data_IF_111948999806
#
_entry.id   IF_111948999806
#
_cell.length_a   1.000
_cell.length_b   1.000
_cell.length_c   1.000
_cell.angle_alpha   90.00
_cell.angle_beta   90.00
_cell.angle_gamma   90.00
#
_symmetry.space_group_name_H-M   'P 1'
#
loop_
_entity.id
_entity.type
_entity.pdbx_description
1 polymer ?
#
# COMPACT_ATOMS: atom_id res chain seq x y z
N UNK A 1 -16.18 39.93 9.28
CA UNK A 1 -15.70 38.52 8.93
C UNK A 1 -14.82 37.54 9.93
N UNK A 2 -15.72 37.01 9.92
CA UNK A 2 -14.96 35.96 11.01
C UNK A 2 -13.97 34.80 11.01
N UNK A 3 -13.14 35.02 11.66
CA UNK A 3 -11.77 34.16 11.09
C UNK A 3 -12.33 32.58 10.71
N UNK A 4 -13.41 31.99 11.42
CA UNK A 4 -13.91 30.93 11.20
C UNK A 4 -14.89 30.35 9.78
N UNK A 5 -14.98 31.64 9.55
CA UNK A 5 -15.50 31.54 8.09
C UNK A 5 -14.62 31.39 6.87
N UNK A 6 -13.38 32.07 7.28
CA UNK A 6 -12.36 32.08 6.67
C UNK A 6 -11.80 30.39 6.04
N UNK A 7 -11.56 29.77 6.89
CA UNK A 7 -10.78 28.51 7.12
C UNK A 7 -12.08 27.32 6.55
N UNK A 8 -13.62 27.57 6.83
CA UNK A 8 -14.21 26.46 6.46
C UNK A 8 -14.49 26.65 4.79
N UNK A 9 -14.03 27.70 4.33
CA UNK A 9 -14.10 27.76 2.87
C UNK A 9 -13.02 27.05 1.68
N UNK A 10 -12.10 26.73 2.69
CA UNK A 10 -10.47 26.05 1.80
C UNK A 10 -11.14 24.81 1.69
N UNK A 11 -11.17 23.89 0.44
CA UNK A 11 -11.37 22.83 0.14
C UNK A 11 -9.77 22.67 -0.19
N UNK A 12 -9.85 21.49 0.35
CA UNK A 12 -8.24 20.09 0.55
C UNK A 12 -8.94 19.17 -0.91
N UNK A 13 -8.81 19.67 -1.87
CA UNK A 13 -8.72 18.97 -3.08
C UNK A 13 -7.12 18.08 -3.73
N UNK A 14 -7.74 16.88 -4.18
CA UNK A 14 -6.79 15.90 -4.53
C UNK A 14 -5.86 17.00 -5.49
N UNK A 15 -4.21 17.22 -5.68
CA UNK A 15 -3.52 17.91 -6.66
C UNK A 15 -4.10 17.25 -8.42
N UNK A 16 -4.69 16.09 -8.41
CA UNK A 16 -4.29 15.41 -9.28
C UNK A 16 -6.04 14.89 -10.12
N UNK A 17 -7.05 15.73 -9.92
CA UNK A 17 -8.20 15.72 -10.35
C UNK A 17 -8.63 15.45 -11.68
N UNK A 18 -7.76 15.26 -12.44
CA UNK A 18 -7.55 14.83 -13.97
C UNK A 18 -6.35 13.58 -14.50
N UNK A 19 -7.44 12.42 -14.43
CA UNK A 19 -6.87 11.22 -14.44
C UNK A 19 -6.20 11.22 -16.33
N UNK A 20 -6.45 12.85 -16.67
CA UNK A 20 -5.48 12.71 -18.08
C UNK A 20 -4.41 13.75 -18.39
N UNK A 21 -3.58 13.80 -17.01
CA UNK A 21 -2.06 14.14 -17.07
C UNK A 21 -1.30 12.56 -16.96
N UNK A 22 -1.36 12.91 -18.74
CA UNK A 22 -0.25 12.13 -18.99
C UNK A 22 1.11 11.97 -18.08
N UNK A 23 2.03 10.60 -17.69
CA UNK A 23 3.07 11.42 -16.51
C UNK A 23 4.00 12.15 -16.93
N UNK A 24 3.69 13.23 -16.39
CA UNK A 24 4.94 14.21 -16.28
C UNK A 24 5.66 13.35 -14.82
N UNK A 25 7.04 13.08 -15.29
CA UNK A 25 7.32 12.11 -14.41
C UNK A 25 8.04 12.50 -13.26
N UNK A 26 6.51 12.65 -12.42
CA UNK A 26 6.82 13.23 -10.96
C UNK A 26 7.98 11.91 -10.20
N UNK A 27 8.74 11.47 -11.18
CA UNK A 27 9.98 10.47 -10.15
C UNK A 27 10.55 11.52 -9.42
N UNK A 28 10.50 12.67 -9.74
CA UNK A 28 11.90 13.92 -8.88
C UNK A 28 10.77 13.97 -8.47
N UNK A 29 9.55 14.28 -7.08
CA UNK A 29 9.02 14.75 -6.29
C UNK A 29 8.97 13.10 -5.36
N UNK A 30 9.35 14.10 -4.01
CA UNK A 30 9.66 12.75 -2.63
C UNK A 30 8.87 13.64 -1.96
N UNK A 31 8.15 12.58 -1.37
CA UNK A 31 7.86 12.91 0.02
C UNK A 31 8.38 12.07 1.31
N UNK A 32 8.97 12.42 2.25
CA UNK A 32 9.27 12.28 2.95
C UNK A 32 8.58 11.90 4.54
N UNK A 33 7.93 11.14 5.00
CA UNK A 33 7.21 10.80 6.48
C UNK A 33 8.76 10.04 7.12
N UNK A 34 9.28 11.06 7.99
CA UNK A 34 10.55 10.25 8.93
C UNK A 34 10.31 9.63 10.29
N UNK A 35 11.14 8.76 10.08
CA UNK A 35 10.67 7.86 11.75
C UNK A 35 10.22 8.64 13.03
N UNK A 36 10.67 9.68 12.99
CA UNK A 36 9.74 10.64 14.28
C UNK A 36 8.13 11.20 14.39
N UNK A 37 8.11 10.68 13.23
CA UNK A 37 6.79 11.54 12.91
C UNK A 37 5.40 10.24 13.15
N UNK A 38 4.31 11.00 13.84
CA UNK A 38 3.19 10.40 13.94
C UNK A 38 2.23 10.96 13.73
N UNK A 39 1.24 10.55 12.67
CA UNK A 39 0.18 10.56 11.89
C UNK A 39 -1.25 10.33 12.35
N UNK A 40 -2.10 11.23 13.18
CA UNK A 40 -3.12 10.54 13.88
C UNK A 40 -4.12 10.64 13.09
N UNK A 41 -4.30 10.03 12.13
CA UNK A 41 -6.05 10.48 11.44
C UNK A 41 -6.92 9.59 12.21
N UNK A 42 -8.75 10.53 12.00
CA UNK A 42 -9.95 9.74 11.87
C UNK A 42 -10.02 9.24 11.03
N UNK A 43 -11.19 8.07 11.31
CA UNK A 43 -11.50 7.00 10.00
C UNK A 43 -11.37 7.83 8.60
N UNK A 44 -11.99 8.84 8.55
CA UNK A 44 -12.03 9.41 7.22
C UNK A 44 -10.70 10.61 6.85
N UNK A 45 -9.73 10.79 7.69
CA UNK A 45 -8.47 11.30 7.47
C UNK A 45 -7.50 10.58 6.15
N UNK A 46 -7.14 11.17 5.09
CA UNK A 46 -6.30 10.84 4.27
C UNK A 46 -5.37 11.88 3.50
N UNK A 47 -3.89 10.75 3.34
CA UNK A 47 -2.85 11.27 3.05
C UNK A 47 -3.25 11.14 1.77
N UNK A 48 -2.94 12.52 0.69
CA UNK A 48 -3.04 12.22 -0.76
C UNK A 48 -1.57 13.05 -1.22
N UNK A 49 -1.09 11.89 -1.84
CA UNK A 49 0.59 11.93 -2.74
C UNK A 49 0.57 12.30 -3.70
N UNK A 50 0.94 12.71 -4.57
CA UNK A 50 0.76 13.35 -6.36
C UNK A 50 2.20 12.30 -6.90
N UNK A 51 3.54 12.48 -6.27
CA UNK A 51 4.61 12.10 -6.46
C UNK A 51 4.71 10.56 -6.27
N UNK A 52 5.92 10.52 -5.70
CA UNK A 52 6.26 9.18 -4.65
C UNK A 52 6.33 9.55 -3.31
N UNK A 53 6.42 8.99 -2.23
CA UNK A 53 6.15 8.76 -0.99
C UNK A 53 6.75 7.65 -0.20
N UNK A 54 8.09 8.27 0.59
CA UNK A 54 8.61 7.01 1.63
C UNK A 54 8.14 7.39 3.15
N UNK A 55 7.51 6.32 4.04
CA UNK A 55 6.96 6.35 4.91
C UNK A 55 8.00 5.41 5.99
N UNK A 56 8.41 6.32 6.77
CA UNK A 56 9.39 5.64 7.66
C UNK A 56 8.60 5.66 9.72
N UNK A 57 7.43 6.43 9.30
CA UNK A 57 7.07 6.58 10.78
C UNK A 57 5.55 5.72 10.91
N UNK A 58 4.73 6.53 11.71
CA UNK A 58 3.65 5.68 11.69
C UNK A 58 2.31 6.53 11.63
N UNK A 59 1.62 5.88 10.90
CA UNK A 59 0.20 6.67 9.69
C UNK A 59 -1.17 6.07 10.50
N UNK A 60 -2.07 6.51 10.83
CA UNK A 60 -2.94 6.22 10.88
C UNK A 60 -4.53 6.46 9.98
N UNK A 61 -4.97 5.70 9.07
CA UNK A 61 -6.01 6.89 7.80
C UNK A 61 -5.35 6.10 6.75
N UNK A 62 -6.04 6.61 5.07
CA UNK A 62 -6.06 6.31 4.27
C UNK A 62 -4.26 7.18 3.91
N UNK A 63 -3.85 6.16 2.77
CA UNK A 63 -2.76 6.79 2.57
C UNK A 63 -2.67 6.49 0.64
N UNK A 64 -3.20 7.40 0.38
CA UNK A 64 -3.77 7.10 -1.17
C UNK A 64 -2.68 8.46 -2.20
N UNK A 65 -1.87 7.27 -3.01
CA UNK A 65 -0.64 7.82 -3.55
C UNK A 65 -0.48 7.47 -4.93
N UNK A 66 -0.89 8.75 -6.09
CA UNK A 66 -0.47 8.42 -7.00
C UNK A 66 0.82 8.33 -8.01
N UNK A 67 1.93 7.99 -7.36
CA UNK A 67 3.12 7.34 -7.94
C UNK A 67 3.53 6.03 -6.82
N UNK A 68 4.71 6.11 -6.63
CA UNK A 68 5.91 4.82 -6.20
C UNK A 68 5.60 5.21 -4.24
N UNK A 69 4.68 4.27 -3.98
CA UNK A 69 5.11 4.51 -2.08
C UNK A 69 6.05 3.19 -1.57
N UNK A 70 7.03 4.19 -0.72
CA UNK A 70 7.97 2.98 -0.19
C UNK A 70 7.92 2.90 1.67
N UNK A 71 7.68 2.04 2.18
CA UNK A 71 6.73 1.83 3.65
C UNK A 71 8.11 1.15 4.24
N UNK A 72 8.60 1.68 5.33
CA UNK A 72 9.47 1.24 6.69
C UNK A 72 9.32 1.19 7.89
N UNK A 73 7.73 1.87 7.67
CA UNK A 73 6.98 1.95 9.24
C UNK A 73 5.50 1.72 9.62
N UNK A 74 4.96 2.14 10.22
CA UNK A 74 3.23 1.56 10.53
C UNK A 74 2.32 2.01 10.46
N UNK A 75 1.53 1.47 9.47
CA UNK A 75 0.06 1.69 8.46
C UNK A 75 -1.01 1.33 9.95
N UNK A 76 -1.66 1.98 10.15
CA UNK A 76 -3.48 1.03 10.37
C UNK A 76 -4.02 2.24 9.62
N UNK A 77 -4.83 1.22 8.17
CA UNK A 77 -5.29 1.74 7.42
C UNK A 77 -5.25 1.67 6.14
N UNK A 78 -6.08 1.77 5.03
CA UNK A 78 -5.78 1.70 3.64
C UNK A 78 -4.89 2.32 3.18
N UNK A 79 -3.98 1.58 2.11
CA UNK A 79 -3.05 2.01 1.30
C UNK A 79 -3.29 1.37 -0.54
N UNK A 80 -3.41 3.14 -1.14
CA UNK A 80 -3.41 2.89 -2.24
C UNK A 80 -2.18 3.37 -3.34
N UNK A 81 -1.66 2.46 -3.79
CA UNK A 81 -0.14 3.17 -4.72
C UNK A 81 -0.26 2.67 -5.87
N UNK A 82 0.18 3.39 -7.07
CA UNK A 82 0.42 2.61 -8.12
C UNK A 82 1.65 1.43 -8.04
N UNK A 83 2.70 1.72 -7.32
CA UNK A 83 3.60 0.84 -7.13
C UNK A 83 3.48 1.18 -5.48
N UNK A 84 3.69 -0.66 -5.38
CA UNK A 84 4.15 -0.35 -3.29
C UNK A 84 5.67 -1.32 -2.99
N UNK A 85 6.43 -0.52 -2.18
CA UNK A 85 6.51 -1.78 -1.48
C UNK A 85 7.07 -1.36 -0.12
N UNK A 86 6.72 -2.31 0.45
CA UNK A 86 6.65 -2.75 1.72
C UNK A 86 8.04 -3.56 2.40
N UNK A 87 8.79 -2.64 2.85
CA UNK A 87 10.17 -3.02 3.71
C UNK A 87 10.38 -3.76 4.86
N UNK A 88 11.39 -4.34 5.43
CA UNK A 88 11.39 -5.15 6.75
C UNK A 88 11.29 -4.92 7.86
N UNK A 89 10.45 -4.92 8.67
CA UNK A 89 10.12 -4.51 10.08
C UNK A 89 9.04 -3.37 9.64
N UNK A 90 8.19 -3.66 8.84
CA UNK A 90 7.00 -2.56 8.65
C UNK A 90 5.62 -3.55 8.87
N UNK A 91 4.86 -2.58 9.91
CA UNK A 91 3.38 -3.55 9.82
C UNK A 91 2.45 -2.82 9.35
N UNK A 92 1.10 -2.89 8.68
CA UNK A 92 0.53 -2.82 7.90
C UNK A 92 -0.99 -3.45 8.55
N UNK A 93 -1.84 -3.06 9.08
CA UNK A 93 -3.20 -3.39 9.69
C UNK A 93 -4.03 -2.65 8.48
N UNK A 94 -4.38 -3.16 7.91
CA UNK A 94 -5.34 -2.68 7.03
C UNK A 94 -5.14 -3.11 5.16
N UNK A 95 -5.93 -3.16 4.38
CA UNK A 95 -6.21 -3.43 3.13
C UNK A 95 -5.07 -2.84 1.90
N UNK A 96 -4.83 -3.17 1.40
CA UNK A 96 -3.31 -3.00 0.24
C UNK A 96 -4.77 -3.11 -1.10
N UNK A 97 -4.28 -2.10 -1.94
CA UNK A 97 -4.39 -1.55 -3.39
C UNK A 97 -3.44 -1.57 -3.97
N UNK A 98 -2.64 -2.14 -4.82
CA UNK A 98 -1.12 -1.58 -5.74
C UNK A 98 -2.04 -2.14 -7.26
N UNK A 99 -1.85 -1.01 -7.63
CA UNK A 99 -2.27 -0.44 -9.08
C UNK A 99 -1.94 -1.45 -9.81
N UNK A 100 -0.12 -1.77 -9.99
CA UNK A 100 0.69 -2.32 -10.83
C UNK A 100 1.78 -3.43 -10.20
N UNK A 101 3.04 -3.12 -9.37
CA UNK A 101 3.58 -3.95 -8.70
C UNK A 101 3.77 -3.73 -7.35
N UNK A 102 3.42 -5.07 -6.64
CA UNK A 102 3.80 -4.73 -5.07
C UNK A 102 4.62 -5.96 -4.97
N UNK A 103 5.91 -5.11 -3.83
CA UNK A 103 6.78 -6.15 -3.38
C UNK A 103 6.70 -5.78 -1.74
N UNK A 104 6.70 -6.96 -0.60
CA UNK A 104 6.82 -6.84 0.40
C UNK A 104 7.76 -7.98 0.62
N UNK A 105 8.79 -7.24 1.58
CA UNK A 105 10.11 -7.76 2.02
C UNK A 105 9.65 -7.74 3.89
N UNK A 106 9.75 -8.67 4.43
CA UNK A 106 9.91 -8.88 6.14
C UNK A 106 9.16 -8.14 6.61
N UNK A 107 7.93 -8.37 6.51
CA UNK A 107 7.03 -7.45 6.81
C UNK A 107 5.37 -8.07 7.75
N UNK A 108 5.08 -7.54 8.76
CA UNK A 108 3.78 -8.34 8.98
C UNK A 108 2.22 -7.33 8.60
N UNK A 109 1.47 -8.15 7.96
CA UNK A 109 0.77 -7.59 7.21
C UNK A 109 -0.97 -8.26 7.89
N UNK A 110 -2.34 -7.36 7.87
CA UNK A 110 -3.14 -7.86 8.87
C UNK A 110 -3.88 -6.94 7.51
N UNK A 111 -5.04 -7.41 6.80
CA UNK A 111 -5.29 -7.48 5.86
C UNK A 111 -5.51 -7.34 4.68
N UNK A 112 -6.43 -7.63 3.19
CA UNK A 112 -6.74 -7.74 2.44
C UNK A 112 -5.71 -6.89 1.09
N UNK A 113 -4.77 -7.77 0.21
CA UNK A 113 -4.06 -7.31 -0.64
C UNK A 113 -4.30 -7.52 -2.12
N UNK A 114 -4.63 -6.42 -3.01
CA UNK A 114 -4.79 -6.17 -4.18
C UNK A 114 -3.60 -6.13 -5.22
N UNK A 115 -3.44 -6.66 -6.22
CA UNK A 115 -2.22 -6.31 -6.95
C UNK A 115 -2.40 -6.70 -8.66
N UNK A 116 -1.77 -5.97 -9.16
CA UNK A 116 -1.38 -6.63 -10.33
C UNK A 116 -0.55 -8.01 -10.24
N UNK A 117 0.75 -7.97 -10.31
CA UNK A 117 1.59 -8.28 -9.96
C UNK A 117 2.43 -7.95 -8.05
N UNK A 118 2.48 -9.35 -7.74
CA UNK A 118 3.13 -9.15 -6.16
C UNK A 118 4.41 -10.12 -5.76
N UNK A 119 5.67 -10.00 -5.14
CA UNK A 119 6.20 -10.44 -4.80
C UNK A 119 6.26 -10.23 -3.04
N UNK A 120 5.80 -11.40 -2.99
CA UNK A 120 5.85 -12.01 -1.40
C UNK A 120 6.54 -12.37 -0.48
N UNK A 121 7.47 -11.77 0.44
CA UNK A 121 8.05 -12.34 1.28
C UNK A 121 7.99 -11.72 3.05
N UNK A 122 6.71 -12.50 3.23
CA UNK A 122 5.87 -11.65 4.71
C UNK A 122 5.50 -12.69 5.36
N UNK A 123 5.02 -12.18 6.34
CA UNK A 123 3.87 -12.75 7.38
C UNK A 123 2.29 -12.15 7.01
N UNK A 124 1.12 -13.09 6.71
CA UNK A 124 -0.07 -11.78 5.63
C UNK A 124 -0.68 -12.61 6.45
N UNK A 125 -1.78 -12.31 7.25
CA UNK A 125 -2.90 -12.83 7.77
C UNK A 125 -4.28 -12.09 6.89
N UNK A 126 -4.73 -12.72 5.63
CA UNK A 126 -5.75 -12.20 4.58
C UNK A 126 -5.78 -12.53 3.67
N UNK A 127 -6.79 -12.41 2.89
CA UNK A 127 -6.71 -12.89 1.27
C UNK A 127 -6.07 -11.96 0.46
N UNK A 128 -5.43 -12.41 -0.69
CA UNK A 128 -4.37 -12.27 -1.54
C UNK A 128 -4.93 -12.01 -2.97
N UNK A 129 -5.31 -11.09 -3.71
CA UNK A 129 -5.53 -11.08 -5.07
C UNK A 129 -4.59 -10.81 -6.03
N UNK A 130 -3.96 -11.43 -7.14
CA UNK A 130 -2.66 -10.43 -8.01
C UNK A 130 -3.23 -11.11 -9.07
N UNK A 131 -3.66 -10.13 -10.06
CA UNK A 131 -4.50 -10.52 -11.26
C UNK A 131 -3.66 -11.04 -12.39
N UNK A 132 -2.05 -10.85 -12.13
CA UNK A 132 -1.25 -11.66 -13.24
C UNK A 132 -0.47 -12.10 -12.60
N UNK A 133 0.35 -11.80 -12.08
CA UNK A 133 1.47 -13.08 -11.48
C UNK A 133 1.89 -13.07 -9.89
N UNK A 134 1.83 -14.03 -9.24
CA UNK A 134 2.23 -14.08 -7.34
C UNK A 134 3.75 -14.88 -7.35
N UNK A 135 4.51 -13.99 -6.74
CA UNK A 135 5.70 -14.76 -6.53
C UNK A 135 5.71 -14.79 -4.49
N UNK A 136 6.16 -15.98 -4.25
CA UNK A 136 6.15 -16.28 -2.74
C UNK A 136 7.29 -16.90 -2.51
N UNK A 137 7.97 -16.02 -1.82
CA UNK A 137 9.39 -16.37 -1.37
C UNK A 137 9.22 -17.53 -0.35
N UNK A 138 10.58 -17.90 0.07
CA UNK A 138 10.70 -19.08 0.95
C UNK A 138 10.06 -18.63 2.28
N UNK A 139 10.18 -17.53 2.99
CA UNK A 139 10.12 -17.43 4.65
C UNK A 139 8.78 -16.63 4.71
N UNK A 140 8.00 -16.62 3.59
CA UNK A 140 6.61 -16.06 3.68
C UNK A 140 5.54 -16.78 4.43
N UNK A 141 4.49 -16.41 5.21
CA UNK A 141 3.85 -17.24 5.65
C UNK A 141 2.56 -16.64 5.00
N UNK A 142 1.50 -16.79 4.98
CA UNK A 142 0.08 -16.80 4.62
C UNK A 142 -1.15 -17.22 5.10
N UNK A 143 -1.47 -17.02 5.84
CA UNK A 143 -2.93 -17.19 6.91
C UNK A 143 -4.40 -16.75 5.87
N UNK A 144 -4.68 -17.37 4.70
CA UNK A 144 -6.02 -16.59 3.89
C UNK A 144 -6.39 -16.70 2.18
N UNK A 145 -7.50 -16.73 1.93
CA UNK A 145 -7.35 -17.19 0.46
C UNK A 145 -6.19 -16.66 -0.45
N UNK A 146 -6.25 -17.31 -1.65
CA UNK A 146 -5.44 -16.77 -2.41
C UNK A 146 -6.22 -16.62 -3.89
N UNK A 147 -5.77 -15.66 -5.08
CA UNK A 147 -6.63 -16.29 -6.32
C UNK A 147 -5.77 -15.23 -7.04
N UNK A 148 -4.68 -15.69 -8.56
CA UNK A 148 -4.34 -15.00 -9.38
C UNK A 148 -4.36 -15.75 -10.46
N UNK A 149 -3.55 -15.17 -11.52
CA UNK A 149 -3.54 -15.80 -12.71
C UNK A 149 -2.23 -16.28 -12.75
N UNK A 150 -1.27 -16.11 -12.10
CA UNK A 150 0.28 -17.14 -12.35
C UNK A 150 0.06 -17.70 -10.71
N UNK A 151 0.69 -18.55 -10.48
CA UNK A 151 1.96 -18.52 -9.04
C UNK A 151 3.26 -19.24 -8.83
N UNK A 152 3.86 -18.95 -8.58
CA UNK A 152 5.16 -19.76 -8.42
C UNK A 152 5.63 -19.30 -6.42
N UNK A 153 5.96 -20.70 -6.49
CA UNK A 153 6.04 -20.54 -4.98
C UNK A 153 7.35 -21.13 -4.71
N UNK A 154 8.17 -20.73 -3.35
CA UNK A 154 9.72 -21.22 -3.56
C UNK A 154 9.99 -21.99 -2.01
N UNK A 155 10.68 -23.01 -1.97
CA UNK A 155 10.39 -24.10 -1.08
C UNK A 155 10.97 -23.65 0.23
N UNK A 156 9.58 -23.54 1.28
CA UNK A 156 9.88 -23.04 2.78
C UNK A 156 8.31 -21.92 2.78
N UNK A 157 8.22 -21.70 2.19
CA UNK A 157 6.93 -21.02 1.76
C UNK A 157 5.75 -21.00 3.00
N UNK A 158 4.82 -21.03 3.63
CA UNK A 158 3.73 -21.38 4.54
C UNK A 158 2.06 -21.41 3.86
N UNK A 159 1.56 -21.81 4.06
CA UNK A 159 0.22 -21.48 2.78
C UNK A 159 -0.84 -21.97 3.54
N UNK A 160 -1.48 -21.70 4.19
CA UNK A 160 -3.22 -21.63 5.21
C UNK A 160 -3.85 -21.08 4.41
N UNK A 161 -5.16 -21.74 3.40
CA UNK A 161 -5.99 -20.97 2.96
C UNK A 161 -6.28 -22.16 1.47
N UNK A 162 -7.31 -21.64 0.60
CA UNK A 162 -7.57 -21.86 -0.83
C UNK A 162 -6.72 -20.65 -1.36
N UNK A 163 -6.16 -21.82 -2.62
CA UNK A 163 -6.11 -21.35 -3.59
C UNK A 163 -6.33 -21.28 -5.12
N UNK A 164 -6.53 -20.45 -5.51
CA UNK A 164 -7.60 -20.08 -6.91
C UNK A 164 -6.78 -19.26 -8.02
N UNK A 165 -6.66 -20.38 -9.38
CA UNK A 165 -5.64 -19.83 -10.29
C UNK A 165 -6.60 -19.13 -11.35
N UNK A 166 -6.74 -18.11 -11.62
CA UNK A 166 -7.77 -17.94 -12.45
C UNK A 166 -7.37 -17.93 -14.06
N UNK A 167 -7.36 -18.35 -15.26
CA UNK A 167 -7.50 -18.40 -16.38
C UNK A 167 -7.51 -17.26 -17.23
#
# INVERSE_FOLDING_TARGET
MNEKELFQSVNFESPFQSDNRNKANNDDELTIIGSSTVIEGKQDSKIICGGNIEIMGQVKGLVDVAGSAEIYGTIDGLVNAEQLTVEEGSKINGDINCRTTLSINGADIVGNIKAKNAYINASIKGNIEATNDLKIANSSVIEGNIATGSISIESGAVLAGNLLVKK
#
